data_IF_564416908735
#
_entry.id   IF_564416908735
#
_cell.length_a   1.000
_cell.length_b   1.000
_cell.length_c   1.000
_cell.angle_alpha   90.00
_cell.angle_beta   90.00
_cell.angle_gamma   90.00
#
_symmetry.space_group_name_H-M   'P 1'
#
loop_
_entity.id
_entity.type
_entity.pdbx_description
1 polymer ?
#
# COMPACT_ATOMS: atom_id res chain seq x y z
N UNK A 1 -3.19 -17.16 15.85
CA UNK A 1 -2.95 -16.46 17.24
C UNK A 1 -3.67 -15.00 17.50
N UNK A 2 -3.60 -14.33 18.31
CA UNK A 2 -4.48 -13.24 18.93
C UNK A 2 -4.00 -11.49 17.82
N UNK A 3 -2.49 -11.55 17.36
CA UNK A 3 -2.11 -10.52 16.38
C UNK A 3 -2.87 -11.07 14.87
N UNK A 4 -3.09 -12.49 14.30
CA UNK A 4 -3.81 -12.76 13.23
C UNK A 4 -5.19 -12.89 12.89
N UNK A 5 -5.84 -12.17 14.47
CA UNK A 5 -7.30 -12.50 14.65
C UNK A 5 -8.07 -10.96 14.59
N UNK A 6 -6.79 -10.59 14.62
CA UNK A 6 -6.87 -8.78 14.96
C UNK A 6 -7.42 -8.01 13.88
N UNK A 7 -8.07 -7.56 13.24
CA UNK A 7 -8.47 -6.55 12.26
C UNK A 7 -7.69 -5.75 11.92
N UNK A 8 -7.37 -5.88 10.47
CA UNK A 8 -5.91 -4.51 9.92
C UNK A 8 -6.61 -3.49 9.97
N UNK A 9 -6.15 -2.46 10.84
CA UNK A 9 -6.99 -0.65 11.19
C UNK A 9 -6.63 -0.12 9.86
N UNK A 10 -7.69 0.72 9.21
CA UNK A 10 -7.46 1.29 8.19
C UNK A 10 -6.04 2.32 8.38
N UNK A 11 -5.85 3.06 10.03
CA UNK A 11 -4.77 4.00 10.26
C UNK A 11 -3.23 2.86 9.80
N UNK A 12 -3.15 2.02 9.53
CA UNK A 12 -1.98 1.14 9.42
C UNK A 12 -2.16 0.56 7.75
N UNK A 13 -2.99 0.66 7.08
CA UNK A 13 -3.21 0.51 5.58
C UNK A 13 -2.59 1.81 5.12
N UNK A 14 -3.01 3.23 5.67
CA UNK A 14 -2.95 4.41 5.15
C UNK A 14 -1.43 4.87 5.64
N UNK A 15 -1.12 4.56 6.58
CA UNK A 15 0.17 4.31 7.25
C UNK A 15 1.10 3.76 6.02
N UNK A 16 1.19 2.94 5.75
CA UNK A 16 1.64 1.45 4.81
C UNK A 16 1.96 2.56 3.30
N UNK A 17 0.39 3.15 3.04
CA UNK A 17 0.45 3.61 1.32
C UNK A 17 1.33 4.73 1.63
N UNK A 18 1.48 5.82 2.73
CA UNK A 18 1.92 7.39 2.75
C UNK A 18 3.53 7.02 3.00
N UNK A 19 4.00 5.74 3.22
CA UNK A 19 5.49 5.39 3.54
C UNK A 19 5.61 4.97 2.10
N UNK A 20 5.39 3.97 1.41
CA UNK A 20 5.74 3.70 0.13
C UNK A 20 5.63 5.19 -0.81
N UNK A 21 4.67 5.79 -0.54
CA UNK A 21 5.06 7.10 -1.30
C UNK A 21 5.98 7.92 -1.21
N UNK A 22 6.51 8.01 0.28
CA UNK A 22 7.52 8.58 0.36
C UNK A 22 9.00 7.87 -0.09
N UNK A 23 9.03 6.46 -0.58
CA UNK A 23 10.12 5.99 -0.66
C UNK A 23 10.37 5.68 -2.37
N UNK A 24 9.41 5.82 -2.95
CA UNK A 24 9.02 5.82 -4.48
C UNK A 24 9.68 7.51 -4.88
N UNK A 25 9.23 8.37 -4.20
CA UNK A 25 9.57 9.73 -4.40
C UNK A 25 11.18 10.23 -4.18
N UNK A 26 11.56 9.63 -2.85
CA UNK A 26 13.18 9.64 -2.73
C UNK A 26 14.23 8.38 -3.69
N UNK A 27 13.24 8.15 -5.31
CA UNK A 27 14.07 7.03 -5.60
C UNK A 27 14.46 5.63 -5.54
N UNK A 28 13.56 4.96 -4.21
CA UNK A 28 13.68 3.87 -4.18
C UNK A 28 12.81 2.54 -5.23
N UNK A 29 13.32 1.73 -5.95
CA UNK A 29 12.34 1.19 -6.51
C UNK A 29 11.17 0.64 -5.61
N UNK A 30 10.05 0.55 -6.82
CA UNK A 30 9.05 -0.64 -5.70
C UNK A 30 9.54 -1.88 -5.09
N UNK A 31 9.81 -2.61 -5.66
CA UNK A 31 10.35 -3.86 -4.83
C UNK A 31 11.19 -3.91 -3.77
N UNK A 32 11.98 -2.85 -3.55
CA UNK A 32 12.81 -2.72 -2.53
C UNK A 32 11.73 -1.99 -1.57
N UNK A 33 11.32 -0.92 -2.11
CA UNK A 33 10.02 -0.20 -1.22
C UNK A 33 9.17 -0.92 -0.43
N UNK A 34 8.39 -2.07 -0.75
CA UNK A 34 7.73 -3.05 -0.36
C UNK A 34 8.49 -3.69 0.93
N UNK A 35 9.61 -4.68 0.54
CA UNK A 35 10.53 -4.66 1.05
C UNK A 35 11.19 -4.67 2.75
N UNK A 36 11.26 -3.05 2.77
CA UNK A 36 11.17 -2.23 3.52
C UNK A 36 10.42 -2.45 4.55
N UNK A 37 8.92 -2.25 4.13
CA UNK A 37 7.41 -1.98 4.73
C UNK A 37 7.39 -3.32 5.05
N UNK A 38 7.40 -4.88 4.47
CA UNK A 38 7.49 -5.93 4.90
C UNK A 38 8.35 -5.63 6.39
N UNK A 39 9.95 -5.73 6.63
CA UNK A 39 10.41 -5.24 7.56
C UNK A 39 9.75 -4.85 8.57
N UNK A 40 9.48 -3.70 8.67
CA UNK A 40 8.35 -2.53 9.69
C UNK A 40 7.44 -2.89 9.87
N UNK A 41 6.53 -3.91 9.06
CA UNK A 41 5.08 -4.27 9.28
C UNK A 41 5.22 -5.36 10.68
N UNK A 42 4.11 -4.88 11.43
CA UNK A 42 3.48 -5.79 12.67
C UNK A 42 2.65 -6.72 12.70
N UNK A 43 1.50 -6.41 11.99
CA UNK A 43 0.04 -7.23 12.03
C UNK A 43 0.34 -8.00 10.40
N UNK A 44 0.12 -9.34 11.54
CA UNK A 44 0.41 -10.27 10.01
C UNK A 44 0.00 -10.20 8.98
N UNK A 45 -1.45 -9.98 8.57
CA UNK A 45 -2.19 -9.78 7.22
C UNK A 45 -1.60 -8.96 6.63
N UNK A 46 -0.95 -7.70 6.79
CA UNK A 46 0.18 -6.81 6.46
C UNK A 46 1.15 -7.75 6.24
N UNK A 47 1.89 -8.67 6.75
CA UNK A 47 3.06 -8.89 6.38
C UNK A 47 2.90 -9.58 4.90
N UNK A 48 1.90 -11.13 5.74
CA UNK A 48 1.52 -11.86 4.46
C UNK A 48 1.26 -10.98 3.02
N UNK A 49 0.62 -9.75 3.25
CA UNK A 49 0.09 -9.21 2.17
C UNK A 49 1.80 -8.67 1.24
N UNK A 50 2.24 -7.71 2.01
CA UNK A 50 3.46 -7.34 1.60
C UNK A 50 4.84 -8.52 1.24
N UNK A 51 4.46 -9.27 1.43
CA UNK A 51 5.72 -10.53 1.60
C UNK A 51 4.97 -10.95 -0.21
N UNK A 52 3.76 -11.30 -0.67
CA UNK A 52 3.07 -11.75 -1.73
C UNK A 52 3.97 -10.55 -2.54
N UNK A 53 3.73 -9.46 -2.37
CA UNK A 53 3.73 -8.29 -3.61
C UNK A 53 5.09 -8.10 -3.85
N UNK A 54 6.41 -8.37 -2.89
CA UNK A 54 7.47 -8.23 -3.20
C UNK A 54 7.94 -9.60 -3.89
N UNK A 55 7.15 -10.18 -3.92
CA UNK A 55 7.45 -12.21 -4.76
C UNK A 55 6.83 -11.91 -6.03
N UNK A 56 5.61 -10.97 -6.10
CA UNK A 56 5.15 -10.56 -7.21
C UNK A 56 5.92 -9.58 -8.35
N UNK A 57 6.82 -8.61 -7.38
CA UNK A 57 7.35 -7.87 -8.46
C UNK A 57 8.93 -8.26 -8.71
N UNK A 58 9.26 -9.43 -7.40
CA UNK A 58 10.44 -10.08 -8.36
C UNK A 58 10.25 -11.20 -9.31
N UNK A 59 9.25 -11.27 -9.75
CA UNK A 59 8.92 -12.38 -10.72
C UNK A 59 8.39 -11.28 -12.35
N UNK A 60 8.30 -10.28 -11.74
CA UNK A 60 8.06 -9.06 -13.48
C UNK A 60 7.23 -8.80 -13.24
N UNK A 61 6.34 -9.29 -12.15
CA UNK A 61 4.35 -8.41 -12.10
C UNK A 61 4.27 -6.58 -11.79
N UNK A 62 3.55 -6.34 -12.40
CA UNK A 62 3.17 -4.86 -12.46
C UNK A 62 2.64 -4.57 -10.72
N UNK A 63 2.56 -3.39 -10.35
CA UNK A 63 2.57 -2.83 -9.23
C UNK A 63 0.68 -2.85 -8.87
N UNK A 64 0.30 -2.40 -10.12
CA UNK A 64 -1.43 -2.54 -9.56
C UNK A 64 -1.52 -3.98 -9.63
N UNK A 65 -0.97 -5.22 -10.51
CA UNK A 65 -1.48 -6.45 -10.35
C UNK A 65 -1.11 -6.93 -8.73
N UNK A 66 -0.03 -6.53 -8.31
CA UNK A 66 0.37 -7.38 -7.12
C UNK A 66 -0.34 -6.64 -5.55
N UNK A 67 -0.75 -5.64 -6.52
CA UNK A 67 -1.41 -4.50 -4.97
C UNK A 67 -3.10 -5.50 -5.35
N UNK A 68 -3.86 -5.79 -6.28
CA UNK A 68 -5.09 -6.50 -6.43
C UNK A 68 -5.13 -6.89 -6.02
N UNK A 69 -4.08 -8.22 -6.08
CA UNK A 69 -3.88 -9.99 -5.61
C UNK A 69 -3.32 -10.09 -4.17
N UNK A 70 -3.27 -9.12 -3.56
CA UNK A 70 -3.03 -9.10 -2.39
C UNK A 70 -3.91 -9.24 -0.68
N UNK A 71 -5.36 -8.80 -1.52
CA UNK A 71 -6.30 -9.42 -0.38
C UNK A 71 -6.21 -7.90 0.45
N UNK A 72 -5.89 -6.62 0.56
CA UNK A 72 -5.95 -5.80 1.40
C UNK A 72 -7.53 -5.13 1.06
N UNK A 73 -8.10 -4.54 2.35
CA UNK A 73 -9.07 -3.40 2.11
C UNK A 73 -8.76 -2.45 1.86
N UNK A 74 -8.48 -2.30 0.68
CA UNK A 74 -8.17 -0.89 0.16
C UNK A 74 -9.27 0.02 -0.38
N UNK A 75 -9.02 0.89 -0.56
CA UNK A 75 -10.93 2.07 -1.35
C UNK A 75 -10.15 1.36 -3.05
N UNK A 76 -11.83 1.36 -3.72
CA UNK A 76 -11.34 1.00 -5.21
C UNK A 76 -10.87 2.14 -5.90
N UNK A 77 -10.71 3.38 -5.35
CA UNK A 77 -10.11 4.72 -5.43
C UNK A 77 -8.52 4.08 -6.00
N UNK A 78 -8.03 3.62 -4.89
CA UNK A 78 -6.91 3.35 -5.06
C UNK A 78 -5.99 2.38 -5.57
N UNK A 79 -6.70 1.51 -5.99
CA UNK A 79 -6.60 1.14 -7.64
C UNK A 79 -6.51 1.74 -8.86
N UNK A 80 -7.89 2.25 -8.88
CA UNK A 80 -7.53 2.92 -10.42
C UNK A 80 -6.34 4.09 -10.11
N UNK A 81 -6.17 5.20 -9.23
CA UNK A 81 -4.73 5.66 -9.24
C UNK A 81 -3.48 5.00 -9.51
N UNK A 82 -3.51 4.17 -8.53
CA UNK A 82 -2.14 3.19 -9.40
C UNK A 82 -2.30 2.51 -10.07
N UNK A 83 -3.14 2.49 -11.15
CA UNK A 83 -3.46 2.06 -12.20
C UNK A 83 -3.05 3.17 -13.95
N UNK A 84 -3.24 4.37 -13.29
CA UNK A 84 -3.16 5.65 -14.01
C UNK A 84 -1.77 5.92 -13.61
N UNK A 85 -1.34 5.76 -12.60
CA UNK A 85 0.17 6.37 -12.05
C UNK A 85 1.00 5.64 -12.80
N UNK A 86 0.82 4.19 -12.54
CA UNK A 86 1.71 3.34 -13.79
C UNK A 86 1.82 3.73 -15.00
N UNK A 87 0.69 3.80 -15.57
CA UNK A 87 0.76 4.20 -17.12
C UNK A 87 1.31 5.63 -17.54
N UNK A 88 1.02 6.46 -16.61
CA UNK A 88 1.92 7.72 -16.60
C UNK A 88 3.17 8.22 -15.72
N UNK A 89 3.80 6.99 -14.97
CA UNK A 89 5.21 6.79 -15.04
C UNK A 89 5.25 7.80 -13.44
N UNK A 90 4.29 8.11 -12.83
CA UNK A 90 3.78 8.82 -11.39
C UNK A 90 3.17 8.06 -10.71
N UNK A 91 4.00 6.62 -9.97
CA UNK A 91 3.50 5.83 -9.25
C UNK A 91 3.48 6.30 -7.67
N UNK A 92 4.99 7.39 -7.61
CA UNK A 92 4.55 8.20 -6.16
C UNK A 92 3.48 8.84 -6.02
N UNK A 93 3.16 9.77 -7.01
CA UNK A 93 2.13 10.63 -7.37
C UNK A 93 1.07 9.96 -7.25
N UNK A 94 0.53 8.77 -7.51
CA UNK A 94 -0.66 8.25 -7.47
C UNK A 94 -0.54 7.87 -6.26
N UNK A 95 0.20 7.37 -5.18
CA UNK A 95 0.28 6.82 -3.92
C UNK A 95 0.35 7.77 -3.32
N UNK A 96 1.04 8.98 -3.17
CA UNK A 96 0.75 10.26 -2.22
C UNK A 96 -0.99 10.56 -1.85
N UNK A 97 -1.34 10.72 -3.41
CA UNK A 97 -2.75 10.90 -3.94
C UNK A 97 -3.78 10.46 -2.94
N UNK A 98 -3.81 8.86 -3.14
CA UNK A 98 -4.14 7.58 -2.24
C UNK A 98 -4.04 7.90 -0.63
N UNK A 99 -2.89 8.31 -0.35
CA UNK A 99 -2.79 8.14 1.36
C UNK A 99 -3.42 10.10 1.68
N UNK A 100 -3.28 10.76 0.82
CA UNK A 100 -4.01 11.68 1.05
C UNK A 100 -5.55 12.05 1.34
N UNK A 101 -6.24 10.84 0.39
CA UNK A 101 -7.31 11.05 0.66
C UNK A 101 -7.87 9.83 1.34
N UNK A 102 -7.17 8.56 1.40
CA UNK A 102 -7.52 7.75 2.68
C UNK A 102 -7.55 8.39 4.34
N UNK A 103 -6.47 9.17 4.19
CA UNK A 103 -6.64 10.18 5.91
C UNK A 103 -7.94 10.89 5.22
N UNK A 104 -7.77 11.79 4.87
CA UNK A 104 -9.33 12.93 5.17
C UNK A 104 -10.28 11.75 5.22
N UNK A 105 -10.68 10.77 4.70
CA UNK A 105 -11.94 9.95 5.25
C UNK A 105 -11.68 9.54 6.37
N UNK A 106 -10.30 9.13 6.89
CA UNK A 106 -10.42 8.23 8.22
C UNK A 106 -10.97 9.25 9.26
N UNK A 107 -10.27 10.70 8.98
CA UNK A 107 -10.65 11.74 9.84
C UNK A 107 -11.89 11.74 10.15
N UNK A 108 -12.38 12.38 8.75
CA UNK A 108 -14.07 12.86 8.76
C UNK A 108 -14.63 11.88 9.25
N UNK A 109 -14.74 10.07 9.29
CA UNK A 109 -15.19 9.47 9.72
C UNK A 109 -15.09 9.74 11.42
N UNK A 110 -13.35 9.83 11.93
CA UNK A 110 -13.64 10.10 13.15
C UNK A 110 -14.43 11.58 13.95
N UNK A 111 -14.69 11.92 12.81
CA UNK A 111 -15.59 13.03 13.49
C UNK A 111 -16.83 13.46 13.64
N UNK A 112 -17.30 12.09 12.85
CA UNK A 112 -18.70 11.74 12.86
C UNK A 112 -18.90 10.85 14.49
#
# INVERSE_FOLDING_TARGET
>A
NLGSRRRLKAEELNMAIHELATMLAAGVSMADAVEAQERGARHPKLITALQAMANGLRQGQSFPVVLESAGLDLPRYVYQLVAAGEMTGNLAGALRDCATQMEYERRTRAEL
#
